data_IF_691581733582
#
_entry.id   IF_691581733582
#
_cell.length_a   1.000
_cell.length_b   1.000
_cell.length_c   1.000
_cell.angle_alpha   90.00
_cell.angle_beta   90.00
_cell.angle_gamma   90.00
#
_symmetry.space_group_name_H-M   'P 1'
#
loop_
_entity.id
_entity.type
_entity.pdbx_description
1 polymer ?
#
# COMPACT_ATOMS: atom_id res chain seq x y z
N UNK A 1 -18.21 17.57 -9.54
CA UNK A 1 -19.40 16.73 -9.96
C UNK A 1 -20.47 17.34 -9.33
N UNK A 2 -21.75 18.04 -10.22
CA UNK A 2 -22.91 18.35 -9.38
C UNK A 2 -23.45 16.98 -8.37
N UNK A 3 -23.96 16.76 -7.16
CA UNK A 3 -24.82 15.71 -6.16
C UNK A 3 -26.35 16.55 -6.15
N UNK A 4 -27.46 15.77 -6.49
CA UNK A 4 -28.62 16.11 -6.00
C UNK A 4 -29.20 14.88 -4.82
N UNK A 5 -29.71 15.41 -3.96
CA UNK A 5 -30.49 14.15 -3.34
C UNK A 5 -31.74 14.14 -3.80
N UNK A 6 -32.14 12.88 -4.11
CA UNK A 6 -33.77 12.68 -5.03
C UNK A 6 -35.03 13.51 -3.46
N UNK A 7 -34.85 13.00 -2.61
CA UNK A 7 -35.96 12.93 -1.86
C UNK A 7 -36.22 14.39 -1.26
N UNK A 8 -34.91 15.66 -1.09
CA UNK A 8 -34.91 16.85 -0.38
C UNK A 8 -34.71 17.84 -1.81
N UNK A 9 -34.26 17.23 -2.77
CA UNK A 9 -34.21 17.95 -3.97
C UNK A 9 -32.47 19.13 -3.35
N UNK A 10 -32.12 19.22 -2.62
CA UNK A 10 -30.52 20.10 -2.31
C UNK A 10 -29.78 19.21 -3.27
N UNK A 11 -28.90 19.89 -3.40
CA UNK A 11 -27.93 19.73 -4.39
C UNK A 11 -26.26 20.70 -3.34
N UNK A 12 -25.16 19.49 -3.86
CA UNK A 12 -23.86 20.14 -3.61
C UNK A 12 -23.30 19.92 -4.87
N UNK A 13 -21.97 20.36 -4.70
CA UNK A 13 -20.88 20.17 -5.65
C UNK A 13 -19.83 18.68 -4.91
N UNK A 14 -19.20 18.00 -5.15
CA UNK A 14 -18.11 17.46 -5.17
C UNK A 14 -17.00 17.23 -5.86
N UNK A 15 -15.54 17.61 -5.41
CA UNK A 15 -14.34 17.75 -6.54
C UNK A 15 -13.82 16.17 -5.87
N UNK A 16 -13.16 15.29 -6.04
CA UNK A 16 -12.37 14.34 -5.55
C UNK A 16 -11.07 14.89 -6.14
N UNK A 17 -10.17 14.53 -5.33
CA UNK A 17 -8.48 14.88 -5.20
C UNK A 17 -7.85 13.81 -5.31
N UNK A 18 -6.69 13.63 -6.15
CA UNK A 18 -5.59 12.72 -6.04
C UNK A 18 -4.39 13.61 -6.28
N UNK A 19 -3.82 13.85 -4.84
CA UNK A 19 -2.80 14.85 -4.80
C UNK A 19 -1.04 14.06 -5.18
N UNK A 20 -0.37 14.71 -5.70
CA UNK A 20 0.94 14.47 -5.77
C UNK A 20 1.76 14.23 -4.36
N UNK A 21 3.02 13.39 -3.94
CA UNK A 21 3.40 13.05 -2.75
C UNK A 21 4.32 14.39 -2.95
N UNK A 22 4.43 14.17 -4.28
CA UNK A 22 5.69 15.70 -4.34
C UNK A 22 5.09 16.72 -4.41
N UNK A 23 5.43 17.82 -3.04
CA UNK A 23 4.85 19.10 -2.94
C UNK A 23 5.37 20.29 -3.80
N UNK A 24 6.19 20.49 -4.51
CA UNK A 24 6.33 20.94 -5.92
C UNK A 24 5.65 20.80 -6.97
N UNK A 25 4.94 19.29 -7.44
CA UNK A 25 4.10 18.97 -8.36
C UNK A 25 2.81 19.64 -7.85
N UNK A 26 2.58 19.33 -6.56
CA UNK A 26 1.49 19.49 -5.90
C UNK A 26 0.62 20.89 -6.04
N UNK A 27 1.55 22.20 -6.40
CA UNK A 27 1.38 23.43 -6.49
C UNK A 27 -0.03 23.39 -7.45
N UNK A 28 0.43 22.91 -8.29
CA UNK A 28 -0.70 23.04 -9.65
C UNK A 28 -2.07 22.60 -9.10
N UNK A 29 -1.94 21.35 -8.21
CA UNK A 29 -3.14 21.45 -7.99
C UNK A 29 -3.98 22.24 -7.13
N UNK A 30 -3.31 22.77 -6.32
CA UNK A 30 -3.28 24.38 -5.33
C UNK A 30 -4.26 25.52 -6.47
N UNK A 31 -3.53 25.23 -7.73
CA UNK A 31 -4.38 26.58 -8.29
C UNK A 31 -5.58 25.96 -9.16
N UNK A 32 -5.59 24.77 -9.86
CA UNK A 32 -6.69 24.35 -10.46
C UNK A 32 -8.15 24.35 -9.29
N UNK A 33 -7.40 24.07 -7.78
CA UNK A 33 -8.32 24.20 -6.65
C UNK A 33 -8.88 25.57 -6.71
N UNK A 34 -8.02 26.78 -6.58
CA UNK A 34 -8.57 27.99 -7.00
C UNK A 34 -9.23 28.59 -8.22
N UNK A 35 -9.04 27.85 -9.17
CA UNK A 35 -9.39 28.08 -10.47
C UNK A 35 -11.48 27.76 -10.30
N UNK A 36 -11.41 26.70 -9.51
CA UNK A 36 -13.21 25.96 -9.12
C UNK A 36 -13.49 26.92 -8.10
N UNK A 37 -13.11 26.80 -7.19
CA UNK A 37 -13.29 27.74 -6.30
C UNK A 37 -14.47 28.59 -6.25
N UNK A 38 -13.59 30.00 -7.85
CA UNK A 38 -14.21 30.95 -7.90
C UNK A 38 -15.63 30.39 -8.85
N UNK A 39 -16.13 29.40 -9.44
CA UNK A 39 -17.04 29.22 -9.65
C UNK A 39 -17.92 28.44 -8.87
N UNK A 40 -17.50 27.92 -7.70
CA UNK A 40 -18.27 27.31 -6.99
C UNK A 40 -19.52 27.77 -6.38
N UNK A 41 -20.90 28.02 -7.11
CA UNK A 41 -22.01 28.54 -6.79
C UNK A 41 -22.90 27.99 -5.56
N UNK A 42 -22.65 26.72 -4.93
CA UNK A 42 -23.55 25.66 -4.46
C UNK A 42 -22.33 25.04 -3.15
N UNK A 43 -22.93 24.60 -2.27
CA UNK A 43 -22.16 23.79 -0.94
C UNK A 43 -21.28 23.02 -1.63
N UNK A 44 -20.11 23.18 -1.12
CA UNK A 44 -18.83 22.36 -2.09
C UNK A 44 -18.24 21.57 -1.00
N UNK A 45 -18.00 20.05 -1.53
CA UNK A 45 -17.36 19.41 -0.45
C UNK A 45 -16.04 19.14 -1.57
N UNK A 46 -14.81 18.76 -1.30
CA UNK A 46 -13.87 18.70 -1.31
C UNK A 46 -12.79 17.21 -0.79
N UNK A 47 -12.74 16.12 -1.26
CA UNK A 47 -12.44 14.95 -0.92
C UNK A 47 -11.51 14.20 -1.54
N UNK A 48 -10.57 13.69 -0.86
CA UNK A 48 -9.08 12.34 -1.38
C UNK A 48 -8.40 12.67 -1.19
N UNK A 49 -7.34 12.08 -1.58
CA UNK A 49 -5.96 11.92 -1.50
C UNK A 49 -4.82 13.28 -1.19
N UNK A 50 -5.08 14.08 -0.40
CA UNK A 50 -3.85 15.12 -0.52
C UNK A 50 -2.55 14.79 -0.39
N UNK A 51 -2.63 13.64 0.22
CA UNK A 51 -0.59 13.61 0.27
C UNK A 51 -0.06 14.30 1.14
N UNK A 52 -0.91 15.56 2.08
CA UNK A 52 -0.03 16.48 3.06
C UNK A 52 -1.15 16.49 4.36
N UNK A 53 -0.51 16.57 5.45
CA UNK A 53 -1.54 16.96 6.70
C UNK A 53 -1.61 18.31 6.30
N UNK A 54 -2.61 18.42 7.86
CA UNK A 54 -3.05 19.49 8.25
C UNK A 54 -2.01 20.42 9.40
N UNK A 55 -2.21 19.42 10.22
CA UNK A 55 -1.10 19.53 11.59
C UNK A 55 0.03 18.82 11.92
N UNK A 56 0.92 19.10 12.64
CA UNK A 56 1.99 18.14 12.48
C UNK A 56 1.68 17.37 14.18
N UNK A 57 0.46 17.50 15.02
CA UNK A 57 0.10 16.16 15.58
C UNK A 57 -0.82 15.35 14.79
N UNK A 58 -0.58 15.57 13.45
CA UNK A 58 -2.03 14.65 12.83
C UNK A 58 -0.60 13.56 12.40
N UNK A 59 0.88 13.69 12.58
CA UNK A 59 1.48 12.10 12.38
C UNK A 59 2.44 12.27 13.55
N UNK A 60 2.95 10.58 13.28
CA UNK A 60 3.31 9.55 14.56
C UNK A 60 4.86 9.77 13.67
N UNK A 61 6.09 10.22 14.58
CA UNK A 61 7.60 9.60 13.96
C UNK A 61 7.39 9.83 12.47
N UNK A 62 8.79 9.48 12.20
CA UNK A 62 9.15 9.35 10.55
C UNK A 62 10.40 10.51 10.86
N UNK A 63 9.93 11.10 9.26
CA UNK A 63 10.64 12.37 9.09
C UNK A 63 10.03 13.52 9.84
N UNK A 64 10.43 14.60 10.31
CA UNK A 64 9.90 15.88 9.92
C UNK A 64 9.11 16.30 9.66
N UNK A 65 8.01 16.74 10.08
CA UNK A 65 6.89 17.90 9.03
C UNK A 65 7.79 18.89 8.46
N UNK A 66 7.32 18.86 7.42
CA UNK A 66 8.04 20.47 6.48
C UNK A 66 6.76 20.99 6.26
N UNK A 67 7.28 22.44 7.43
CA UNK A 67 6.43 23.16 7.72
C UNK A 67 5.61 24.39 6.18
N UNK A 68 6.92 24.37 5.14
CA UNK A 68 6.39 25.10 4.13
C UNK A 68 5.58 24.41 3.14
N UNK A 69 5.01 23.08 3.49
CA UNK A 69 3.86 21.98 2.60
C UNK A 69 3.03 22.05 3.48
N UNK A 70 3.12 22.20 5.08
CA UNK A 70 1.70 22.79 6.07
C UNK A 70 1.12 24.16 5.52
N UNK A 71 1.98 25.29 5.54
CA UNK A 71 2.15 26.17 5.47
C UNK A 71 0.82 26.51 3.57
N UNK A 72 1.48 25.99 2.33
CA UNK A 72 1.08 25.67 1.34
C UNK A 72 -0.58 25.18 1.77
N UNK A 73 -0.40 24.43 1.96
CA UNK A 73 -1.53 23.33 2.37
C UNK A 73 -2.80 24.55 3.01
N UNK A 74 -2.60 24.90 4.22
CA UNK A 74 -3.00 25.94 5.18
C UNK A 74 -3.41 26.92 4.15
N UNK A 75 -2.56 27.54 3.47
CA UNK A 75 -3.04 28.57 2.28
C UNK A 75 -3.92 28.70 1.51
N UNK A 76 -3.97 27.49 0.90
CA UNK A 76 -4.83 26.88 0.19
C UNK A 76 -5.91 26.64 0.49
N UNK A 77 -6.58 25.65 1.66
CA UNK A 77 -7.37 25.54 2.36
C UNK A 77 -8.36 26.89 3.02
N UNK A 78 -7.73 27.69 3.99
CA UNK A 78 -7.90 28.88 4.23
C UNK A 78 -8.53 29.95 3.33
N UNK A 79 -7.84 30.04 2.08
CA UNK A 79 -8.14 30.86 0.95
C UNK A 79 -9.87 30.85 0.47
N UNK A 80 -10.38 29.93 0.66
CA UNK A 80 -11.33 29.10 0.13
C UNK A 80 -12.51 29.02 0.74
N UNK A 81 -12.17 29.15 2.26
CA UNK A 81 -13.22 29.00 3.64
C UNK A 81 -13.50 27.29 3.36
N UNK A 82 -12.97 26.65 3.09
CA UNK A 82 -13.25 25.33 3.38
C UNK A 82 -12.40 24.78 5.26
N UNK A 83 -13.41 24.41 5.95
CA UNK A 83 -13.50 23.34 6.48
C UNK A 83 -13.59 22.26 6.89
N UNK A 84 -12.79 21.73 7.75
CA UNK A 84 -12.46 20.39 8.18
C UNK A 84 -14.02 20.21 8.64
N UNK A 85 -14.54 19.06 7.84
CA UNK A 85 -16.46 18.36 8.55
C UNK A 85 -15.78 17.32 9.32
N UNK A 86 -14.38 17.06 10.09
CA UNK A 86 -14.21 15.89 10.92
C UNK A 86 -14.10 14.45 10.16
N UNK A 87 -13.88 13.54 11.13
CA UNK A 87 -14.01 12.21 10.87
C UNK A 87 -14.41 11.18 11.68
N UNK A 88 -14.93 10.11 11.65
CA UNK A 88 -15.31 9.08 12.42
C UNK A 88 -14.19 7.74 11.78
N UNK A 89 -13.54 7.30 13.01
CA UNK A 89 -12.79 5.89 12.79
C UNK A 89 -11.10 6.33 13.07
N UNK A 90 -10.39 5.73 12.26
CA UNK A 90 -8.76 6.28 12.42
C UNK A 90 -8.28 7.15 12.65
N UNK A 91 -7.57 7.57 13.50
CA UNK A 91 -7.22 9.10 13.51
C UNK A 91 -5.99 9.25 12.59
N UNK A 92 -5.47 8.42 11.72
CA UNK A 92 -4.63 8.08 11.01
C UNK A 92 -5.20 7.55 9.41
N UNK A 93 -5.11 8.15 8.41
CA UNK A 93 -5.53 7.85 7.06
C UNK A 93 -4.30 6.98 6.44
N UNK A 94 -2.72 6.68 6.81
CA UNK A 94 -1.98 6.43 6.07
C UNK A 94 -1.02 5.73 7.13
N UNK A 95 0.01 4.26 7.07
CA UNK A 95 0.66 3.79 7.87
C UNK A 95 1.88 3.32 7.05
N UNK A 96 2.80 3.40 7.40
CA UNK A 96 3.84 2.30 7.01
C UNK A 96 4.42 0.83 7.76
N UNK A 97 3.97 1.02 8.87
CA UNK A 97 4.46 -0.37 9.86
C UNK A 97 4.78 -1.38 9.35
N UNK A 98 4.26 -2.23 7.99
CA UNK A 98 3.87 -3.14 7.51
C UNK A 98 5.64 -3.33 6.81
N UNK A 99 5.61 -2.05 6.24
CA UNK A 99 6.94 -1.97 5.26
C UNK A 99 8.21 -1.78 6.16
N UNK A 100 8.58 -1.57 7.31
CA UNK A 100 9.44 -1.30 8.19
C UNK A 100 9.21 -2.45 9.11
N UNK A 101 8.45 -3.20 9.38
CA UNK A 101 8.51 -4.72 9.95
C UNK A 101 8.97 -5.58 9.14
N UNK A 102 9.02 -5.56 7.78
CA UNK A 102 8.85 -6.51 6.32
C UNK A 102 10.63 -5.78 6.36
N UNK A 103 10.81 -4.58 6.12
CA UNK A 103 12.27 -3.95 6.37
C UNK A 103 13.39 -4.72 7.03
N UNK A 104 12.95 -5.10 7.99
CA UNK A 104 13.86 -5.59 9.69
C UNK A 104 14.06 -6.80 9.23
N UNK A 105 13.31 -7.49 8.37
CA UNK A 105 13.96 -9.13 7.98
C UNK A 105 15.49 -9.27 7.73
N UNK A 106 15.49 -8.39 6.65
CA UNK A 106 17.23 -8.10 6.60
C UNK A 106 17.93 -8.49 7.34
N UNK A 107 17.80 -7.94 8.39
CA UNK A 107 18.86 -8.01 9.27
C UNK A 107 18.74 -9.52 10.29
N UNK A 108 17.73 -10.02 9.49
CA UNK A 108 17.59 -11.70 10.59
C UNK A 108 18.62 -12.60 9.92
N UNK A 109 19.29 -13.51 10.45
CA UNK A 109 20.45 -14.46 9.72
C UNK A 109 19.89 -15.36 8.99
N UNK A 110 18.82 -15.55 9.53
CA UNK A 110 17.70 -16.94 8.58
C UNK A 110 16.82 -16.20 7.57
N UNK A 111 17.14 -15.10 7.78
CA UNK A 111 15.70 -14.87 6.05
C UNK A 111 16.83 -14.25 4.78
N UNK A 112 16.35 -15.43 4.35
CA UNK A 112 16.84 -15.48 2.56
C UNK A 112 15.86 -14.69 1.43
N UNK A 113 16.36 -13.59 1.40
CA UNK A 113 15.32 -12.24 0.65
C UNK A 113 15.69 -13.26 -0.54
N UNK A 114 15.02 -11.80 -1.32
CA UNK A 114 15.27 -12.29 -3.28
C UNK A 114 16.35 -12.22 -4.02
N UNK A 115 16.92 -12.89 -4.00
CA UNK A 115 18.00 -12.71 -5.09
C UNK A 115 17.94 -11.64 -6.38
N UNK A 116 19.25 -10.77 -5.98
CA UNK A 116 19.01 -9.99 -7.19
C UNK A 116 20.87 -9.38 -6.98
N UNK A 117 21.41 -9.12 -8.11
CA UNK A 117 22.72 -8.98 -8.29
C UNK A 117 23.38 -8.78 -7.14
N UNK A 118 24.71 -8.60 -7.47
CA UNK A 118 25.45 -8.46 -6.01
C UNK A 118 25.32 -6.56 -5.57
N UNK A 119 25.38 -6.26 -6.60
CA UNK A 119 25.22 -4.53 -6.64
C UNK A 119 23.86 -3.65 -6.54
N UNK A 120 22.32 -5.14 -6.19
CA UNK A 120 21.18 -4.34 -6.87
C UNK A 120 21.36 -3.89 -4.95
N UNK A 121 20.13 -3.21 -4.93
CA UNK A 121 19.48 -2.94 -3.79
C UNK A 121 18.80 -4.61 -2.71
N UNK A 122 18.24 -4.47 -1.71
CA UNK A 122 18.38 -5.32 -0.76
C UNK A 122 16.58 -5.66 -1.00
N UNK A 123 15.93 -5.83 -1.89
CA UNK A 123 14.02 -5.57 -2.10
C UNK A 123 13.36 -7.02 -1.36
N UNK A 124 12.46 -6.57 -0.48
CA UNK A 124 11.70 -7.92 -0.35
C UNK A 124 10.24 -7.59 -0.07
N UNK A 125 9.61 -6.42 -1.01
CA UNK A 125 8.18 -6.00 -0.69
C UNK A 125 8.25 -4.83 -1.61
N UNK A 126 6.92 -4.88 -2.18
CA UNK A 126 6.43 -3.39 -3.11
C UNK A 126 4.86 -3.56 -2.41
N UNK A 127 5.25 -1.86 -2.22
CA UNK A 127 3.69 -1.40 -1.84
C UNK A 127 3.01 -0.82 -2.75
N UNK A 128 1.85 -1.02 -2.98
CA UNK A 128 0.64 -0.38 -3.23
C UNK A 128 -0.08 0.25 -2.38
N UNK A 129 -1.22 1.26 -2.87
CA UNK A 129 -1.94 1.53 -2.16
C UNK A 129 -2.80 0.72 -0.98
N UNK A 130 -3.13 -0.21 -1.88
CA UNK A 130 -3.79 -1.44 -1.40
C UNK A 130 -3.66 -3.10 -1.24
N UNK A 131 -2.49 -2.66 -1.78
CA UNK A 131 -1.56 -3.99 -1.92
C UNK A 131 -0.38 -4.00 -2.23
N UNK A 132 0.26 -5.37 -1.49
CA UNK A 132 1.94 -5.72 -0.77
C UNK A 132 2.28 -6.43 -1.80
N UNK A 133 3.11 -7.05 -2.56
CA UNK A 133 3.50 -7.77 -2.52
C UNK A 133 5.26 -8.42 -1.74
N UNK A 134 5.19 -9.53 -1.77
CA UNK A 134 6.26 -9.59 -0.55
C UNK A 134 7.12 -10.84 -1.47
N UNK A 135 8.58 -10.21 -1.73
CA UNK A 135 9.50 -10.82 -2.75
C UNK A 135 10.34 -11.85 -1.21
N UNK A 136 10.90 -13.10 -1.38
CA UNK A 136 11.21 -13.99 -0.63
C UNK A 136 12.06 -15.25 -1.36
N UNK A 137 12.81 -16.53 -0.32
CA UNK A 137 13.08 -17.18 -0.50
C UNK A 137 11.62 -18.06 -0.29
N UNK A 138 11.62 -19.12 -1.08
CA UNK A 138 10.34 -20.33 -0.53
C UNK A 138 10.39 -21.25 0.58
N UNK A 139 11.76 -20.85 1.16
CA UNK A 139 11.84 -21.79 2.24
C UNK A 139 11.66 -21.48 3.30
N UNK A 140 11.11 -22.68 4.30
CA UNK A 140 10.00 -22.91 5.16
C UNK A 140 10.27 -21.89 6.62
N UNK A 141 12.09 -21.79 6.72
CA UNK A 141 12.34 -20.48 7.85
C UNK A 141 12.39 -19.25 7.14
N UNK A 142 12.10 -18.75 5.95
CA UNK A 142 12.03 -17.70 5.68
C UNK A 142 10.26 -17.09 5.47
N UNK A 143 9.75 -18.46 5.20
CA UNK A 143 8.03 -18.33 4.66
C UNK A 143 7.18 -17.80 6.74
N UNK A 144 7.87 -18.78 7.65
CA UNK A 144 7.60 -18.51 8.91
C UNK A 144 7.90 -17.23 9.30
N UNK A 145 9.20 -16.83 8.97
CA UNK A 145 9.48 -15.13 9.54
C UNK A 145 8.50 -14.37 8.19
N UNK A 146 8.41 -14.28 7.53
CA UNK A 146 7.35 -13.39 6.87
C UNK A 146 5.95 -13.52 7.70
N UNK A 147 5.56 -14.76 8.12
CA UNK A 147 4.35 -14.80 8.90
C UNK A 147 4.43 -14.05 10.15
N UNK A 148 5.30 -14.34 10.76
CA UNK A 148 5.62 -13.65 12.02
C UNK A 148 5.20 -12.26 12.37
N UNK A 149 5.61 -11.65 10.62
CA UNK A 149 5.66 -10.22 10.81
C UNK A 149 4.36 -9.71 10.51
N UNK A 150 3.67 -10.21 9.69
CA UNK A 150 2.32 -10.21 9.14
C UNK A 150 1.48 -10.22 10.28
N UNK A 151 1.63 -11.31 11.47
CA UNK A 151 0.83 -11.43 13.09
C UNK A 151 0.66 -10.44 13.37
N UNK A 152 2.25 -10.00 13.70
CA UNK A 152 2.64 -9.04 14.70
C UNK A 152 2.00 -7.02 13.60
N UNK A 153 1.86 -7.34 12.67
CA UNK A 153 1.41 -6.33 12.00
C UNK A 153 -0.22 -6.31 12.44
N UNK A 154 -0.79 -7.38 12.15
CA UNK A 154 -2.36 -7.65 12.33
C UNK A 154 -2.57 -7.10 14.33
N UNK A 155 -1.84 -7.58 15.00
CA UNK A 155 -2.17 -7.45 16.02
C UNK A 155 -1.83 -6.22 16.51
N UNK A 156 -1.02 -5.40 16.17
CA UNK A 156 -0.41 -4.04 16.13
C UNK A 156 -1.19 -2.51 15.67
N UNK A 157 -1.69 -3.45 14.51
CA UNK A 157 -2.75 -2.30 14.02
C UNK A 157 -4.16 -2.55 13.84
N UNK A 158 -4.66 -3.69 14.41
CA UNK A 158 -6.32 -4.04 14.14
C UNK A 158 -6.74 -3.99 13.02
N UNK A 159 -5.97 -4.36 11.63
CA UNK A 159 -6.04 -5.04 10.28
C UNK A 159 -5.51 -6.49 10.16
N UNK A 160 -6.84 -6.58 9.06
CA UNK A 160 -6.87 -8.29 9.36
C UNK A 160 -6.25 -8.36 7.70
N UNK A 161 -5.08 -9.50 7.43
CA UNK A 161 -4.75 -9.89 6.04
C UNK A 161 -5.95 -10.45 5.22
N UNK A 162 -6.56 -9.69 4.18
CA UNK A 162 -7.29 -10.11 3.33
C UNK A 162 -6.96 -11.43 2.87
N UNK A 163 -7.69 -12.53 3.28
CA UNK A 163 -6.94 -14.48 2.97
C UNK A 163 -7.38 -14.58 1.42
N UNK A 164 -8.69 -13.60 1.38
CA UNK A 164 -9.40 -14.38 0.01
C UNK A 164 -8.72 -13.28 -1.37
N UNK A 165 -8.29 -12.65 -1.06
CA UNK A 165 -7.11 -12.02 -1.77
C UNK A 165 -5.75 -12.08 -2.13
N UNK A 166 -5.26 -12.68 -1.47
CA UNK A 166 -3.87 -13.02 -1.09
C UNK A 166 -3.32 -14.15 -1.89
N UNK A 167 -2.20 -14.33 -2.63
CA UNK A 167 -1.77 -15.41 -3.25
C UNK A 167 -0.17 -15.45 -3.25
N UNK A 168 0.28 -17.00 -3.78
CA UNK A 168 1.69 -17.11 -3.36
C UNK A 168 2.00 -17.40 -5.24
N UNK A 169 3.38 -16.63 -6.04
CA UNK A 169 3.79 -16.56 -6.86
C UNK A 169 5.43 -17.40 -6.74
N UNK A 170 5.51 -18.40 -7.78
CA UNK A 170 6.61 -19.10 -7.34
C UNK A 170 7.15 -19.67 -9.22
N UNK A 171 8.72 -18.95 -9.04
CA UNK A 171 9.52 -19.20 -10.77
C UNK A 171 9.01 -21.08 -10.92
N UNK A 172 8.66 -20.72 -12.60
CA UNK A 172 8.29 -21.93 -13.41
C UNK A 172 9.12 -23.15 -13.03
N UNK A 173 10.76 -22.45 -12.65
CA UNK A 173 11.82 -23.69 -13.34
C UNK A 173 11.44 -24.82 -11.69
N UNK A 174 11.03 -24.65 -10.73
CA UNK A 174 10.54 -25.64 -9.39
C UNK A 174 9.38 -25.99 -10.28
N UNK A 175 10.21 -27.32 -10.74
CA UNK A 175 9.54 -28.44 -11.57
C UNK A 175 8.77 -29.45 -10.50
N UNK A 176 7.93 -29.44 -10.85
CA UNK A 176 6.86 -30.09 -9.69
C UNK A 176 6.50 -29.42 -8.71
N UNK A 177 5.61 -28.60 -8.75
CA UNK A 177 5.04 -28.28 -7.75
C UNK A 177 3.53 -28.95 -6.78
N UNK A 178 4.20 -29.60 -5.98
CA UNK A 178 3.11 -29.92 -4.62
C UNK A 178 3.97 -29.58 -3.85
N UNK A 179 3.30 -28.43 -2.89
CA UNK A 179 3.80 -28.19 -1.67
C UNK A 179 4.02 -29.37 -0.67
N UNK A 180 5.72 -29.93 -0.23
CA UNK A 180 5.50 -30.91 0.40
C UNK A 180 4.79 -30.11 1.96
N UNK A 181 3.77 -31.14 2.11
CA UNK A 181 2.72 -30.55 3.19
C UNK A 181 3.41 -31.13 4.29
N UNK A 182 3.65 -32.19 4.12
CA UNK A 182 4.50 -32.47 5.62
C UNK A 182 5.69 -31.92 5.98
N UNK A 183 6.59 -31.60 5.35
CA UNK A 183 7.54 -30.84 5.79
C UNK A 183 7.15 -29.17 5.83
N UNK A 184 5.84 -28.85 5.73
CA UNK A 184 5.18 -27.84 5.86
C UNK A 184 4.88 -27.70 7.72
N UNK A 185 3.75 -29.14 7.70
CA UNK A 185 3.44 -29.49 8.80
C UNK A 185 4.13 -29.67 10.19
N UNK A 186 5.52 -29.99 9.66
CA UNK A 186 6.63 -29.85 10.51
C UNK A 186 7.11 -28.90 11.12
N UNK A 187 7.05 -27.79 10.34
CA UNK A 187 7.85 -26.29 10.95
C UNK A 187 6.37 -25.12 10.95
N UNK A 188 5.90 -24.90 10.40
CA UNK A 188 5.02 -24.27 10.42
C UNK A 188 3.95 -24.51 11.38
N UNK A 189 2.84 -23.41 12.35
CA UNK A 189 1.91 -23.98 13.20
C UNK A 189 0.71 -24.36 12.08
N UNK A 190 -0.29 -25.03 12.69
CA UNK A 190 -1.33 -26.12 11.96
C UNK A 190 -2.22 -24.53 11.78
N UNK A 191 -2.40 -23.76 11.88
CA UNK A 191 -3.19 -22.41 11.91
C UNK A 191 -2.67 -21.97 10.33
N UNK A 192 -1.46 -21.52 10.07
CA UNK A 192 -0.98 -21.22 9.01
C UNK A 192 -0.73 -22.33 7.88
N UNK A 193 -0.32 -23.24 8.39
CA UNK A 193 -0.31 -24.51 6.94
C UNK A 193 -1.65 -24.25 6.64
N UNK A 194 -2.75 -24.65 7.09
CA UNK A 194 -4.50 -24.48 6.84
C UNK A 194 -4.61 -23.19 6.01
N UNK A 195 -4.29 -22.21 6.33
CA UNK A 195 -3.88 -20.98 5.85
C UNK A 195 -3.24 -20.96 4.23
N UNK A 196 -2.62 -21.61 4.51
CA UNK A 196 -1.65 -21.32 3.11
C UNK A 196 -2.26 -22.63 2.28
N UNK A 197 -2.30 -23.67 2.30
CA UNK A 197 -2.87 -24.79 1.68
C UNK A 197 -4.51 -24.36 1.14
N UNK A 198 -4.95 -23.82 2.03
CA UNK A 198 -6.75 -23.59 1.68
C UNK A 198 -6.87 -22.23 0.88
N UNK A 199 -6.54 -21.61 0.93
CA UNK A 199 -6.13 -20.29 0.25
C UNK A 199 -5.13 -19.79 -0.90
N UNK A 200 -4.07 -20.67 -1.14
CA UNK A 200 -2.62 -20.42 -1.96
C UNK A 200 -3.09 -20.74 -3.02
N UNK A 201 -3.05 -20.42 -4.44
CA UNK A 201 -3.42 -21.25 -5.05
C UNK A 201 -2.39 -20.93 -5.69
N UNK A 202 -1.99 -22.58 -6.40
CA UNK A 202 -0.29 -22.43 -7.34
C UNK A 202 -0.93 -22.04 -8.71
N UNK A 203 -0.30 -21.21 -9.54
CA UNK A 203 -0.70 -20.47 -10.71
C UNK A 203 -1.21 -21.70 -11.71
N UNK A 204 -2.58 -22.22 -12.09
CA UNK A 204 -2.72 -23.18 -13.61
C UNK A 204 -2.33 -23.05 -14.72
N UNK A 205 -1.72 -24.04 -14.77
CA UNK A 205 -0.75 -24.35 -16.28
C UNK A 205 -0.70 -23.26 -16.81
N UNK A 206 0.52 -23.68 -17.96
CA UNK A 206 1.49 -22.48 -18.71
C UNK A 206 0.57 -21.83 -19.67
N UNK A 207 -0.73 -21.57 -20.09
CA UNK A 207 -1.45 -21.35 -20.76
C UNK A 207 -2.27 -20.24 -20.09
N UNK A 208 -2.69 -20.31 -18.84
CA UNK A 208 -3.47 -19.35 -18.47
C UNK A 208 -2.73 -18.20 -17.62
N UNK A 209 -1.90 -18.09 -17.81
CA UNK A 209 -1.08 -16.56 -17.55
C UNK A 209 -1.78 -15.18 -17.29
N UNK A 210 -2.61 -14.67 -16.47
CA UNK A 210 -2.85 -13.43 -16.00
C UNK A 210 -1.48 -13.11 -16.27
N UNK A 211 -1.11 -12.03 -17.58
CA UNK A 211 -0.14 -12.04 -17.66
C UNK A 211 0.23 -10.49 -17.03
N UNK A 212 1.87 -11.07 -16.33
CA UNK A 212 2.36 -10.29 -15.37
C UNK A 212 2.89 -9.13 -16.13
N UNK A 213 2.50 -7.84 -15.45
CA UNK A 213 2.46 -6.41 -16.67
C UNK A 213 4.38 -6.05 -16.14
N UNK A 214 4.99 -6.71 -15.19
CA UNK A 214 6.37 -6.39 -14.61
C UNK A 214 7.13 -7.75 -14.90
N UNK A 215 7.82 -8.09 -16.07
CA UNK A 215 9.01 -8.51 -15.83
C UNK A 215 10.29 -7.95 -16.05
N UNK A 216 11.08 -7.79 -15.13
CA UNK A 216 12.28 -7.12 -15.31
C UNK A 216 13.09 -8.22 -16.14
N UNK A 217 13.25 -7.74 -17.62
CA UNK A 217 13.96 -8.06 -18.56
C UNK A 217 15.39 -8.17 -18.01
N UNK A 218 16.46 -8.81 -17.49
CA UNK A 218 17.83 -8.70 -17.72
C UNK A 218 18.23 -9.70 -19.19
N UNK A 219 18.22 -8.66 -19.90
CA UNK A 219 18.68 -8.68 -21.10
C UNK A 219 19.54 -8.07 -21.58
N UNK A 220 20.81 -7.76 -21.24
CA UNK A 220 21.64 -7.05 -21.32
C UNK A 220 22.59 -7.65 -22.54
N UNK A 221 22.31 -7.57 -23.73
CA UNK A 221 23.13 -7.77 -24.72
C UNK A 221 24.48 -6.92 -24.73
N UNK A 222 25.21 -7.04 -24.44
CA UNK A 222 26.26 -6.18 -24.25
C UNK A 222 27.08 -6.43 -26.10
N UNK A 223 26.85 -5.29 -26.51
CA UNK A 223 27.25 -5.07 -27.74
C UNK A 223 28.64 -3.99 -27.88
#
# INVERSE_FOLDING_TARGET
>A
MKLTNVDSQKSFIVTLVHAKCDSIERIELWDSLHALAGNMTLPWIVEGDFNVIWDEEEKFGGRPVSLNELNDFRYCINNYNLFDLGFKGSIYTWWNALSKALNALHMNLYFCGFGLPKWSPKINHLLYADDTIILSSSDANTLLLVMEVLAAYEKASGQLINKNKSAIYMHHSTSSIVWDEEKLREILPEELINHILEYVKLPVLPNMLDKPYWMLETGGNLA
#
